data_IF_065808360600
#
_entry.id   IF_065808360600
#
_cell.length_a   1.000
_cell.length_b   1.000
_cell.length_c   1.000
_cell.angle_alpha   90.00
_cell.angle_beta   90.00
_cell.angle_gamma   90.00
#
_symmetry.space_group_name_H-M   'P 1'
#
loop_
_entity.id
_entity.type
_entity.pdbx_description
1 polymer ?
#
# COMPACT_ATOMS: atom_id res chain seq x y z
N UNK A 1 9.64 -8.10 -1.77
CA UNK A 1 9.19 -7.87 -0.96
C UNK A 1 6.95 -8.81 -0.87
N UNK A 2 7.40 -9.10 -0.11
CA UNK A 2 6.13 -10.91 0.86
C UNK A 2 4.93 -9.64 1.06
N UNK A 3 3.96 -9.99 0.60
CA UNK A 3 2.44 -9.16 0.61
C UNK A 3 1.86 -10.12 2.05
N UNK A 4 2.11 -9.27 2.92
CA UNK A 4 1.84 -9.09 4.40
C UNK A 4 0.47 -8.95 4.46
N UNK A 5 -0.53 -8.00 3.94
CA UNK A 5 -2.22 -7.49 3.74
C UNK A 5 -2.23 -7.44 2.28
N UNK A 6 -3.61 -7.72 2.30
CA UNK A 6 -4.51 -6.76 1.19
C UNK A 6 -5.99 -7.05 1.45
N UNK A 7 -6.69 -5.85 1.28
CA UNK A 7 -7.74 -5.87 1.47
C UNK A 7 -8.39 -4.78 0.98
N UNK A 8 -9.84 -4.86 0.43
CA UNK A 8 -10.35 -4.50 -0.85
C UNK A 8 -11.10 -3.10 -0.60
N UNK A 9 -11.99 -3.20 0.66
CA UNK A 9 -13.32 -2.71 1.29
C UNK A 9 -12.76 -1.65 2.69
N UNK A 10 -11.42 -0.96 2.39
CA UNK A 10 -11.24 -0.32 3.69
C UNK A 10 -12.07 1.49 3.41
N UNK A 11 -12.49 2.05 4.64
CA UNK A 11 -13.03 2.96 4.65
C UNK A 11 -12.20 3.85 5.77
N UNK A 12 -12.14 4.92 5.25
CA UNK A 12 -11.58 6.01 6.25
C UNK A 12 -12.34 7.21 6.49
N UNK A 13 -12.26 7.60 7.89
CA UNK A 13 -13.85 8.59 8.88
C UNK A 13 -13.43 9.64 7.55
N UNK A 14 -11.88 10.41 7.05
CA UNK A 14 -12.34 11.47 6.38
C UNK A 14 -12.69 11.14 4.94
N UNK A 15 -13.37 10.68 4.62
CA UNK A 15 -13.34 10.14 2.73
C UNK A 15 -14.61 8.89 2.86
N UNK A 16 -14.79 9.44 1.45
CA UNK A 16 -16.48 9.01 1.49
C UNK A 16 -15.97 7.72 0.62
N UNK A 17 -15.13 7.81 -0.07
CA UNK A 17 -14.82 6.43 -0.97
C UNK A 17 -14.23 5.28 -0.50
N UNK A 18 -14.32 4.17 -1.59
CA UNK A 18 -13.55 3.07 -0.52
C UNK A 18 -12.08 2.67 -1.28
N UNK A 19 -11.56 2.20 -0.52
CA UNK A 19 -9.78 2.18 -1.05
C UNK A 19 -9.87 0.48 -0.93
N UNK A 20 -8.43 0.03 -1.89
CA UNK A 20 -8.11 -0.90 -1.50
C UNK A 20 -6.25 -1.03 -1.47
N UNK A 21 -6.47 -1.64 -0.25
CA UNK A 21 -4.89 -1.03 0.66
C UNK A 21 -4.03 -2.49 0.63
N UNK A 22 -3.11 -2.47 0.02
CA UNK A 22 -1.76 -3.60 0.34
C UNK A 22 -0.87 -3.51 0.87
N UNK A 23 -0.23 -4.22 1.91
CA UNK A 23 0.88 -3.69 2.33
C UNK A 23 1.97 -5.04 2.34
N UNK A 24 2.91 -4.94 1.77
CA UNK A 24 4.26 -5.33 1.50
C UNK A 24 5.43 -5.16 2.15
N UNK A 25 5.86 -6.28 3.26
CA UNK A 25 7.06 -6.33 3.74
C UNK A 25 8.27 -7.32 3.24
N UNK A 26 9.67 -6.99 3.63
CA UNK A 26 10.40 -7.65 3.50
C UNK A 26 10.72 -8.51 5.04
N UNK A 27 10.26 -10.07 4.90
CA UNK A 27 10.31 -10.43 6.15
C UNK A 27 9.45 -10.39 7.14
N UNK A 28 8.82 -9.61 6.96
CA UNK A 28 7.36 -8.89 8.52
C UNK A 28 8.05 -7.68 8.95
N UNK A 29 8.83 -6.79 8.54
CA UNK A 29 9.28 -6.26 9.41
C UNK A 29 9.74 -4.97 8.26
N UNK A 30 10.81 -4.53 8.06
CA UNK A 30 11.39 -3.67 7.20
C UNK A 30 12.49 -3.89 6.15
N UNK A 31 12.84 -3.03 4.94
CA UNK A 31 11.51 -2.11 4.85
C UNK A 31 10.06 -3.09 4.33
N UNK A 32 9.11 -1.77 4.36
CA UNK A 32 7.31 -1.83 4.39
C UNK A 32 6.95 -1.09 3.00
N UNK A 33 6.54 -1.25 1.85
CA UNK A 33 5.56 -0.47 0.85
C UNK A 33 4.13 -0.65 1.66
N UNK A 34 3.71 0.41 1.89
CA UNK A 34 1.93 1.10 1.70
C UNK A 34 1.97 0.87 0.39
N UNK A 35 0.71 0.80 -0.66
CA UNK A 35 -0.25 0.90 -1.61
C UNK A 35 -1.62 0.86 -1.08
N UNK A 36 -1.93 2.19 -1.85
CA UNK A 36 -3.59 2.31 -1.71
C UNK A 36 -4.21 2.79 -2.98
N UNK A 37 -5.03 2.22 -3.02
CA UNK A 37 -5.85 2.54 -4.70
C UNK A 37 -7.51 3.06 -3.83
N UNK A 38 -7.95 4.38 -4.76
CA UNK A 38 -9.12 4.76 -4.55
C UNK A 38 -10.15 3.53 -5.93
N UNK A 39 -10.72 2.81 -5.64
CA UNK A 39 -11.93 2.21 -6.18
C UNK A 39 -12.46 2.91 -7.36
N UNK A 40 -13.04 4.11 -6.82
CA UNK A 40 -14.11 4.96 -7.68
C UNK A 40 -12.95 5.67 -8.69
N UNK A 41 -12.41 5.80 -8.59
CA UNK A 41 -11.66 7.06 -9.26
C UNK A 41 -9.80 6.58 -9.95
N UNK A 42 -10.02 5.49 -9.30
CA UNK A 42 -8.53 4.67 -9.86
C UNK A 42 -7.41 5.47 -9.81
N UNK A 43 -7.27 6.29 -8.67
CA UNK A 43 -5.91 6.75 -8.12
C UNK A 43 -5.44 5.83 -7.15
N UNK A 44 -4.10 5.76 -7.77
CA UNK A 44 -2.89 4.88 -6.98
C UNK A 44 -1.67 5.93 -6.04
N UNK A 45 -1.66 5.56 -4.72
CA UNK A 45 -0.59 5.54 -3.74
C UNK A 45 0.49 4.79 -3.73
N UNK A 46 1.22 5.10 -3.21
CA UNK A 46 2.40 4.25 -3.12
C UNK A 46 3.19 5.03 -1.68
N UNK A 47 4.12 4.05 -0.77
CA UNK A 47 5.02 4.58 0.10
C UNK A 47 5.67 3.20 0.27
N UNK A 48 7.27 3.68 0.28
CA UNK A 48 8.40 2.62 0.91
C UNK A 48 9.01 3.37 2.37
N UNK A 49 8.88 2.19 3.34
CA UNK A 49 9.42 2.80 4.32
C UNK A 49 10.42 1.82 5.03
N UNK A 50 11.48 2.46 5.51
CA UNK A 50 12.92 1.42 5.48
C UNK A 50 13.32 1.34 7.05
N UNK A 51 12.48 3.03 7.85
CA UNK A 51 13.17 3.34 9.30
C UNK A 51 12.10 4.14 9.84
N UNK A 52 12.41 4.22 10.99
CA UNK A 52 11.80 5.31 11.70
C UNK A 52 11.44 6.79 11.58
N UNK A 53 13.01 6.90 10.71
CA UNK A 53 12.82 8.44 10.30
C UNK A 53 11.98 8.66 9.17
N UNK A 54 11.69 7.70 8.47
CA UNK A 54 10.74 7.52 7.53
C UNK A 54 8.96 7.73 7.45
N UNK A 55 8.79 7.72 8.94
CA UNK A 55 7.51 7.93 9.89
C UNK A 55 7.39 8.92 10.94
N UNK A 56 6.78 9.97 10.13
CA UNK A 56 6.75 11.22 11.04
C UNK A 56 5.55 10.75 12.25
N UNK A 57 6.20 11.04 13.43
CA UNK A 57 5.84 10.35 14.51
C UNK A 57 5.63 12.26 15.53
N UNK A 58 4.70 13.03 15.62
CA UNK A 58 4.93 14.07 16.28
C UNK A 58 4.63 14.11 17.16
N UNK A 59 4.26 12.82 18.44
CA UNK A 59 3.92 12.86 20.02
C UNK A 59 4.60 11.45 19.94
N UNK A 60 6.12 10.63 19.49
CA UNK A 60 6.07 9.65 20.28
C UNK A 60 6.84 9.86 21.38
N UNK A 61 5.92 9.55 22.78
CA UNK A 61 6.49 9.92 23.90
C UNK A 61 7.36 8.47 24.52
N UNK A 62 7.19 7.33 23.79
CA UNK A 62 8.36 6.67 23.57
C UNK A 62 8.52 5.59 22.47
N UNK A 63 9.71 5.13 21.67
CA UNK A 63 10.11 4.56 20.96
C UNK A 63 9.62 2.95 20.80
N UNK A 64 8.50 3.31 20.06
CA UNK A 64 8.06 1.86 19.74
C UNK A 64 8.57 1.17 18.47
N UNK A 65 9.07 0.03 18.74
CA UNK A 65 9.82 -0.68 17.24
C UNK A 65 8.61 -0.64 15.82
N UNK A 66 9.10 -0.63 15.04
CA UNK A 66 8.69 -0.47 13.68
C UNK A 66 8.00 -1.45 13.11
N UNK A 67 8.55 -3.12 13.84
CA UNK A 67 7.34 -3.71 13.46
C UNK A 67 6.21 -4.40 14.28
N UNK A 68 6.16 -3.61 15.47
CA UNK A 68 4.52 -2.79 16.08
C UNK A 68 3.74 -2.12 15.26
N UNK A 69 4.41 -1.32 14.75
CA UNK A 69 3.94 0.01 13.91
C UNK A 69 3.59 -0.53 13.02
N UNK A 70 3.98 -1.44 12.40
CA UNK A 70 3.37 -1.82 10.92
C UNK A 70 2.10 -3.12 11.18
N UNK A 71 2.10 -3.67 12.45
CA UNK A 71 1.61 -4.77 12.96
C UNK A 71 -0.19 -4.01 13.56
N UNK A 72 0.27 -2.97 14.25
CA UNK A 72 -1.07 -2.59 14.20
C UNK A 72 -1.90 -1.32 13.16
N UNK A 73 -0.74 -0.98 12.28
CA UNK A 73 -1.11 -0.16 11.01
C UNK A 73 -2.59 -1.45 9.96
N UNK A 74 -1.49 -2.59 10.13
CA UNK A 74 -1.97 -3.93 9.51
C UNK A 74 -3.48 -4.52 10.28
N UNK A 75 -3.86 -3.90 11.62
CA UNK A 75 -4.91 -4.45 12.24
C UNK A 75 -5.96 -3.11 12.44
N UNK A 76 -5.23 -1.84 12.50
CA UNK A 76 -6.53 -0.86 12.07
C UNK A 76 -7.30 -1.06 10.68
N UNK A 77 -6.07 -1.18 9.32
CA UNK A 77 -6.57 -1.53 8.04
C UNK A 77 -7.75 -2.65 8.00
N UNK A 78 -6.92 -3.72 8.49
CA UNK A 78 -8.54 -4.30 8.99
C UNK A 78 -9.73 -4.50 9.33
N UNK A 79 -9.96 -3.96 10.73
CA UNK A 79 -10.49 -3.47 11.47
C UNK A 79 -11.39 -2.29 10.57
N UNK A 80 -11.03 -1.43 9.84
CA UNK A 80 -11.82 -0.31 8.73
C UNK A 80 -12.14 -1.29 7.94
N UNK A 81 -11.91 -2.14 7.49
CA UNK A 81 -12.49 -3.05 6.07
C UNK A 81 -13.54 -4.09 6.67
N UNK A 82 -13.68 -4.50 8.31
CA UNK A 82 -14.56 -5.02 8.80
C UNK A 82 -15.58 -4.26 9.60
N UNK A 83 -15.44 -3.44 10.48
CA UNK A 83 -16.41 -2.01 10.89
C UNK A 83 -16.25 -1.39 10.83
N UNK A 84 -16.46 -0.28 10.03
CA UNK A 84 -16.20 0.85 8.94
C UNK A 84 -16.91 1.79 10.60
N UNK A 85 -17.92 1.56 11.30
CA UNK A 85 -18.53 2.66 11.87
C UNK A 85 -18.41 2.17 13.90
N UNK A 86 -17.36 1.01 13.64
CA UNK A 86 -16.69 0.57 14.86
C UNK A 86 -15.52 1.55 15.48
N UNK A 87 -15.69 3.12 15.85
CA UNK A 87 -14.62 3.91 16.50
C UNK A 87 -13.84 3.30 17.70
N UNK A 88 -14.71 2.20 18.40
CA UNK A 88 -13.81 2.21 19.60
C UNK A 88 -12.71 0.93 19.78
N UNK A 89 -11.64 1.34 18.59
CA UNK A 89 -10.53 0.61 18.59
C UNK A 89 -9.65 1.78 19.29
N UNK A 90 -9.07 0.87 19.91
CA UNK A 90 -7.25 1.55 20.86
C UNK A 90 -6.64 2.10 19.47
N UNK A 91 -7.11 1.67 18.55
CA UNK A 91 -6.06 2.66 17.00
C UNK A 91 -7.05 2.88 15.92
N UNK A 92 -6.47 3.78 15.35
CA UNK A 92 -7.34 4.28 14.45
C UNK A 92 -6.47 4.55 13.13
N UNK A 93 -7.31 4.60 12.12
CA UNK A 93 -6.91 4.83 10.61
C UNK A 93 -7.66 5.89 10.11
N UNK A 94 -6.72 6.96 9.38
CA UNK A 94 -7.31 8.35 8.71
C UNK A 94 -6.51 8.44 7.36
N UNK A 95 -7.20 9.10 6.30
CA UNK A 95 -6.75 9.33 5.42
C UNK A 95 -6.68 10.85 4.84
N UNK A 96 -5.68 11.45 5.10
CA UNK A 96 -5.38 12.71 4.60
C UNK A 96 -5.27 13.62 3.56
N UNK A 97 -5.56 14.37 2.75
CA UNK A 97 -5.30 15.39 1.70
C UNK A 97 -4.08 15.92 1.79
N UNK A 98 -2.47 15.80 0.86
CA UNK A 98 -1.39 16.44 1.05
C UNK A 98 -1.38 17.44 -0.63
N UNK A 99 -0.17 18.18 -0.33
CA UNK A 99 -0.35 18.98 -1.81
C UNK A 99 0.26 18.19 -2.76
N UNK A 100 0.17 18.63 -3.84
CA UNK A 100 0.87 18.01 -5.16
C UNK A 100 -0.22 16.47 -5.50
N UNK A 101 -1.20 16.11 -4.95
CA UNK A 101 -1.97 14.63 -5.46
C UNK A 101 -1.56 13.75 -4.30
N UNK A 102 -0.64 14.46 -3.51
CA UNK A 102 0.10 13.43 -2.20
C UNK A 102 -1.03 12.97 -1.01
N UNK A 103 -0.81 11.82 -0.32
CA UNK A 103 -1.90 11.54 0.67
C UNK A 103 -1.01 10.91 1.69
N UNK A 104 -1.70 11.18 2.70
CA UNK A 104 -1.13 10.77 4.10
C UNK A 104 -2.10 9.62 4.87
N UNK A 105 -1.37 8.55 5.08
CA UNK A 105 -2.23 7.66 6.26
C UNK A 105 -1.94 8.07 7.62
N UNK A 106 -2.67 8.75 8.68
CA UNK A 106 -2.71 8.81 9.85
C UNK A 106 -2.79 8.01 10.72
N UNK A 107 -2.01 7.42 11.44
CA UNK A 107 -2.64 6.15 12.39
C UNK A 107 -2.21 6.53 13.60
N UNK A 108 -3.70 6.71 14.57
CA UNK A 108 -3.83 7.05 16.12
C UNK A 108 -4.09 6.11 16.80
N UNK A 109 -2.95 6.06 17.92
CA UNK A 109 -3.01 5.15 19.10
C UNK A 109 -3.46 5.81 20.25
N UNK A 110 -4.33 5.68 20.77
CA UNK A 110 -5.28 6.45 22.71
C UNK A 110 -4.52 5.81 23.12
N UNK A 111 -3.84 4.59 23.55
CA UNK A 111 -3.25 4.36 25.22
C UNK A 111 -1.82 3.69 24.53
N UNK A 112 -0.86 4.35 25.27
CA UNK A 112 -0.61 5.59 25.34
C UNK A 112 -0.91 6.80 23.77
N UNK A 113 -1.28 8.01 23.95
CA UNK A 113 -1.71 8.56 23.04
C UNK A 113 -0.24 8.83 22.17
N UNK A 114 -0.20 8.11 20.71
CA UNK A 114 0.74 8.52 19.92
C UNK A 114 0.11 8.66 18.50
N UNK A 115 0.49 9.36 17.29
CA UNK A 115 0.35 9.33 15.88
C UNK A 115 1.24 8.95 15.04
N UNK A 116 1.17 8.12 14.22
CA UNK A 116 2.21 8.21 13.14
C UNK A 116 1.44 8.46 11.38
N UNK A 117 2.54 9.20 10.72
CA UNK A 117 2.28 9.28 9.40
C UNK A 117 2.79 8.58 8.32
N UNK A 118 2.02 8.14 7.66
CA UNK A 118 3.16 7.46 6.45
C UNK A 118 2.15 8.40 5.35
N UNK A 119 3.54 9.25 4.66
CA UNK A 119 3.35 9.77 3.42
C UNK A 119 3.35 8.99 1.91
N UNK A 120 2.64 9.14 1.16
CA UNK A 120 1.89 8.40 0.21
C UNK A 120 1.94 9.31 -1.10
N UNK A 121 3.02 9.06 -1.82
CA UNK A 121 2.80 9.90 -3.48
C UNK A 121 2.59 9.27 -4.42
N UNK A 122 1.55 9.83 -5.15
CA UNK A 122 0.89 9.60 -6.23
C UNK A 122 1.99 8.04 -7.25
N UNK A 123 0.95 7.30 -7.53
CA UNK A 123 1.78 5.58 -8.44
C UNK A 123 1.81 6.80 -9.52
N UNK A 124 2.92 6.48 -9.80
CA UNK A 124 3.70 6.80 -11.55
C UNK A 124 2.49 6.01 -12.34
N UNK A 125 1.72 6.35 -12.97
CA UNK A 125 0.79 5.65 -14.19
C UNK A 125 1.62 5.26 -15.26
N UNK A 126 3.39 5.68 -15.42
CA UNK A 126 4.21 5.63 -16.35
C UNK A 126 4.83 4.10 -16.11
N UNK A 127 4.84 3.54 -14.32
CA UNK A 127 5.45 2.26 -14.32
C UNK A 127 4.59 1.18 -14.52
N UNK A 128 3.00 1.41 -14.47
CA UNK A 128 2.40 0.30 -15.29
C UNK A 128 2.17 0.25 -16.71
N UNK A 129 2.01 1.37 -17.23
CA UNK A 129 2.74 1.66 -18.60
C UNK A 129 3.95 0.77 -18.89
N UNK A 130 4.48 1.01 -18.08
CA UNK A 130 6.50 0.20 -18.82
C UNK A 130 5.99 -1.20 -18.41
N UNK A 131 5.28 -1.49 -17.57
CA UNK A 131 4.86 -2.92 -17.12
C UNK A 131 4.53 -3.53 -18.48
N UNK A 132 3.03 -3.03 -19.13
CA UNK A 132 1.73 -3.58 -19.60
C UNK A 132 2.92 -3.69 -21.11
N UNK A 133 3.85 -2.58 -21.09
CA UNK A 133 4.96 -2.88 -22.71
C UNK A 133 5.71 -3.78 -22.53
N UNK A 134 6.41 -4.35 -21.39
CA UNK A 134 6.93 -5.18 -21.51
C UNK A 134 6.31 -6.77 -21.54
N UNK A 135 5.09 -7.11 -20.92
CA UNK A 135 3.74 -7.89 -20.99
C UNK A 135 4.28 -8.11 -22.68
N UNK A 136 3.45 -7.10 -23.36
CA UNK A 136 3.45 -7.26 -24.97
C UNK A 136 4.53 -7.91 -25.62
N UNK A 137 5.79 -7.11 -25.21
CA UNK A 137 7.14 -7.59 -25.70
C UNK A 137 7.39 -9.03 -25.16
N UNK A 138 7.17 -9.74 -24.40
CA UNK A 138 6.92 -10.95 -23.90
C UNK A 138 6.04 -11.86 -24.87
N UNK A 139 4.57 -11.27 -24.70
CA UNK A 139 4.07 -11.93 -25.48
C UNK A 139 4.52 -12.36 -26.97
N UNK A 140 4.69 -11.43 -27.71
CA UNK A 140 6.28 -10.79 -28.77
C UNK A 140 6.91 -11.85 -29.14
N UNK A 141 7.90 -12.39 -28.29
CA UNK A 141 8.85 -13.37 -28.14
C UNK A 141 8.49 -14.55 -28.04
N UNK A 142 7.27 -14.46 -27.69
CA UNK A 142 6.44 -16.20 -27.32
C UNK A 142 5.98 -16.70 -28.48
N UNK A 143 5.15 -15.52 -29.02
CA UNK A 143 4.48 -16.08 -30.34
C UNK A 143 5.86 -16.80 -31.30
N UNK A 144 6.88 -15.29 -31.41
CA UNK A 144 7.96 -15.42 -32.53
C UNK A 144 8.79 -16.66 -32.24
N UNK A 145 9.08 -17.11 -30.92
CA UNK A 145 9.54 -18.47 -30.72
C UNK A 145 8.90 -19.47 -30.93
N UNK A 146 7.40 -19.83 -30.80
CA UNK A 146 6.32 -20.41 -31.37
C UNK A 146 6.79 -20.97 -32.45
N UNK A 147 6.14 -19.88 -33.67
CA UNK A 147 6.65 -19.74 -34.97
C UNK A 147 7.86 -20.56 -35.59
N UNK A 148 9.37 -20.00 -34.60
CA UNK A 148 10.30 -20.61 -35.31
C UNK A 148 10.92 -22.30 -34.77
N UNK A 149 9.98 -22.70 -34.06
CA UNK A 149 9.91 -24.19 -33.31
C UNK A 149 9.15 -25.04 -34.28
N UNK A 150 7.74 -24.67 -34.67
CA UNK A 150 7.21 -25.15 -35.07
C UNK A 150 7.80 -25.47 -36.62
N UNK A 151 8.31 -24.18 -37.56
CA UNK A 151 9.46 -24.59 -38.67
C UNK A 151 10.26 -25.64 -38.39
N UNK A 152 11.02 -25.71 -37.54
CA UNK A 152 12.01 -26.72 -37.42
C UNK A 152 11.68 -28.07 -36.93
N UNK A 153 10.40 -28.25 -36.69
CA UNK A 153 9.64 -29.46 -36.15
C UNK A 153 9.25 -30.05 -37.96
N UNK A 154 9.38 -29.31 -38.83
CA UNK A 154 8.38 -29.68 -40.30
C UNK A 154 9.38 -29.73 -41.12
N UNK A 155 11.13 -29.87 -40.98
CA UNK A 155 12.49 -30.58 -41.75
C UNK A 155 12.43 -31.74 -41.65
#
# INVERSE_FOLDING_TARGET
>A
MNQLLEVEYVHFPSRRDTYRVRLDTADGDVPFKLWLENKHRKTEWVGVFSDESTIKGKELNHAVPLHQVVSMLKAALLASCTKPDQNESDVTVDLKDEPHDHVRVEMTVMKPPSRYSFHLTPADVAATAKLEDQVHALEDQLEELKRTTLESHVR
#
